data_IF_626263450716
#
_entry.id   IF_626263450716
#
_cell.length_a   1.000
_cell.length_b   1.000
_cell.length_c   1.000
_cell.angle_alpha   90.00
_cell.angle_beta   90.00
_cell.angle_gamma   90.00
#
_symmetry.space_group_name_H-M   'P 1'
#
loop_
_entity.id
_entity.type
_entity.pdbx_description
1 polymer ?
#
# COMPACT_ATOMS: atom_id res chain seq x y z
N UNK A 1 11.41 -7.38 16.96
CA UNK A 1 10.74 -6.66 16.32
C UNK A 1 11.65 -6.02 14.84
N UNK A 2 10.49 -6.12 14.23
CA UNK A 2 10.95 -6.02 12.55
C UNK A 2 11.54 -4.56 12.18
N UNK A 3 12.27 -4.50 11.64
CA UNK A 3 13.44 -3.27 11.86
C UNK A 3 13.00 -2.58 10.26
N UNK A 4 11.93 -2.43 9.93
CA UNK A 4 10.94 -1.83 8.79
C UNK A 4 10.54 -0.23 8.94
N UNK A 5 11.28 0.34 7.89
CA UNK A 5 10.87 1.67 7.98
C UNK A 5 9.89 2.40 7.00
N UNK A 6 8.61 1.74 6.99
CA UNK A 6 7.70 2.32 6.05
C UNK A 6 7.49 3.68 5.98
N UNK A 7 7.26 4.31 4.94
CA UNK A 7 7.50 5.59 4.09
C UNK A 7 5.86 5.85 4.47
N UNK A 8 5.57 7.15 4.69
CA UNK A 8 4.32 7.44 4.77
C UNK A 8 3.66 8.28 6.12
N UNK A 9 4.32 8.09 7.21
CA UNK A 9 4.51 8.58 8.20
C UNK A 9 4.92 10.04 8.46
N UNK A 10 6.31 10.22 7.69
CA UNK A 10 6.64 11.80 8.08
C UNK A 10 6.90 12.48 6.36
N UNK A 11 7.14 14.15 6.98
CA UNK A 11 6.98 14.39 5.44
C UNK A 11 8.47 14.29 4.49
N UNK A 12 9.88 13.74 5.23
CA UNK A 12 10.73 12.89 4.91
C UNK A 12 10.53 12.07 3.92
N UNK A 13 9.59 11.04 4.49
CA UNK A 13 9.14 9.59 3.88
C UNK A 13 7.96 9.96 3.38
N UNK A 14 7.27 10.88 2.70
CA UNK A 14 6.30 10.65 1.84
C UNK A 14 5.53 9.57 1.33
N UNK A 15 4.25 9.31 0.58
CA UNK A 15 3.60 8.85 -0.21
C UNK A 15 3.41 9.40 -1.31
N UNK A 16 3.24 8.82 -2.52
CA UNK A 16 3.34 9.33 -3.76
C UNK A 16 2.27 8.67 -4.74
N UNK A 17 1.32 9.36 -5.32
CA UNK A 17 0.04 8.77 -5.85
C UNK A 17 0.84 8.05 -7.33
N UNK A 18 0.47 6.27 -7.25
CA UNK A 18 0.70 5.97 -8.63
C UNK A 18 -0.49 6.01 -9.79
N UNK A 19 -0.94 6.40 -10.61
CA UNK A 19 -1.96 6.30 -11.70
C UNK A 19 -1.61 4.88 -12.69
N UNK A 20 -0.37 4.23 -12.70
CA UNK A 20 0.05 3.51 -13.75
C UNK A 20 -0.91 2.30 -13.33
N UNK A 21 -1.52 1.78 -14.36
CA UNK A 21 -2.31 0.36 -13.92
C UNK A 21 -1.10 -0.70 -13.49
N UNK A 22 -0.36 -0.66 -14.52
CA UNK A 22 0.90 -1.77 -13.94
C UNK A 22 1.70 -2.02 -13.03
N UNK A 23 1.97 -0.70 -12.50
CA UNK A 23 2.64 -0.75 -11.21
C UNK A 23 1.94 -1.08 -10.16
N UNK A 24 0.26 -0.98 -10.02
CA UNK A 24 -0.70 -0.84 -9.28
C UNK A 24 -0.52 -2.70 -9.34
N UNK A 25 -0.57 -3.08 -10.11
CA UNK A 25 -1.14 -4.49 -10.14
C UNK A 25 0.12 -5.51 -9.98
N UNK A 26 1.50 -4.40 -10.03
CA UNK A 26 2.81 -5.20 -9.50
C UNK A 26 2.76 -5.45 -7.75
N UNK A 27 2.34 -4.01 -7.39
CA UNK A 27 1.91 -3.99 -5.75
C UNK A 27 1.68 -4.95 -5.75
N UNK A 28 0.23 -5.14 -5.82
CA UNK A 28 -0.88 -6.26 -4.97
C UNK A 28 -0.34 -7.45 -5.74
N UNK A 29 0.38 -8.12 -6.43
CA UNK A 29 0.70 -8.87 -6.70
C UNK A 29 1.81 -9.51 -5.62
N UNK A 30 2.67 -8.88 -5.40
CA UNK A 30 3.54 -8.70 -4.55
C UNK A 30 2.97 -8.65 -2.97
N UNK A 31 2.11 -7.81 -2.60
CA UNK A 31 1.21 -8.23 -1.54
C UNK A 31 0.63 -9.23 -0.87
N UNK A 32 -0.09 -9.71 -2.54
CA UNK A 32 -1.04 -11.56 -2.01
C UNK A 32 -0.11 -11.93 -1.94
N UNK A 33 1.03 -12.57 -2.66
CA UNK A 33 2.44 -13.13 -2.38
C UNK A 33 3.02 -13.25 -0.84
N UNK A 34 2.86 -12.33 0.03
CA UNK A 34 2.66 -12.17 1.84
C UNK A 34 1.90 -12.64 1.88
N UNK A 35 0.88 -12.18 1.70
CA UNK A 35 -0.41 -12.67 2.52
C UNK A 35 -0.63 -14.14 2.29
N UNK A 36 -0.37 -14.84 1.08
CA UNK A 36 -0.15 -16.41 1.17
C UNK A 36 0.26 -16.70 2.17
N UNK A 37 1.39 -16.41 1.87
CA UNK A 37 3.03 -16.61 2.95
C UNK A 37 2.53 -16.96 4.27
N UNK A 38 2.24 -15.81 4.73
CA UNK A 38 2.23 -15.69 6.11
C UNK A 38 0.89 -15.76 6.94
N UNK A 39 -0.26 -15.93 6.08
CA UNK A 39 -1.97 -16.24 6.55
C UNK A 39 -2.41 -17.33 5.71
N UNK A 40 -1.42 -18.16 4.90
CA UNK A 40 -1.90 -19.11 3.89
C UNK A 40 -2.85 -19.05 2.98
N UNK A 41 -2.97 -20.21 2.16
CA UNK A 41 -3.48 -20.07 0.52
C UNK A 41 -5.19 -19.41 0.90
N UNK A 42 -5.57 -19.73 1.71
CA UNK A 42 -7.30 -19.68 2.51
C UNK A 42 -7.75 -18.28 3.32
N UNK A 43 -6.35 -17.51 3.34
CA UNK A 43 -6.39 -16.18 3.96
C UNK A 43 -7.79 -15.18 3.33
N UNK A 44 -8.18 -15.06 2.72
CA UNK A 44 -10.00 -14.97 2.10
C UNK A 44 -10.90 -15.65 2.46
N UNK A 45 -10.73 -16.62 3.51
CA UNK A 45 -11.67 -17.22 3.99
C UNK A 45 -12.63 -16.29 4.56
N UNK A 46 -14.02 -16.25 4.64
CA UNK A 46 -14.70 -15.26 5.76
C UNK A 46 -15.06 -14.27 5.30
N UNK A 47 -15.14 -13.74 3.94
CA UNK A 47 -15.05 -12.84 3.63
C UNK A 47 -13.79 -11.57 3.35
N UNK A 48 -12.45 -11.48 3.37
CA UNK A 48 -10.97 -11.33 3.82
C UNK A 48 -10.10 -10.95 2.64
N UNK A 49 -9.64 -9.67 2.00
CA UNK A 49 -8.97 -9.35 1.27
C UNK A 49 -7.99 -8.59 1.60
N UNK A 50 -6.86 -9.38 1.50
CA UNK A 50 -5.43 -8.56 1.52
C UNK A 50 -4.89 -7.17 1.65
N UNK A 51 -5.02 -6.45 2.79
CA UNK A 51 -4.74 -5.07 3.10
C UNK A 51 -3.24 -4.52 2.97
N UNK A 52 -3.10 -3.72 2.30
CA UNK A 52 -1.28 -3.30 2.06
C UNK A 52 -0.94 -1.81 2.53
N UNK A 53 -0.06 -1.74 3.10
CA UNK A 53 0.77 -0.82 3.21
C UNK A 53 2.14 -0.48 3.10
N UNK A 54 2.66 0.58 2.11
CA UNK A 54 1.89 1.51 1.73
C UNK A 54 0.80 1.11 0.48
N UNK A 55 -0.03 1.60 0.18
CA UNK A 55 -1.40 1.52 -0.93
C UNK A 55 -0.57 0.77 -2.22
N UNK A 56 -1.26 0.23 -2.51
CA UNK A 56 -1.23 -0.40 -4.05
C UNK A 56 -1.22 0.74 -5.33
N UNK A 57 -1.78 1.95 -4.75
CA UNK A 57 -1.82 3.38 -5.20
C UNK A 57 -1.15 4.17 -5.08
N UNK A 58 0.34 3.76 -4.38
CA UNK A 58 1.52 4.73 -4.43
C UNK A 58 2.84 3.70 -4.97
N UNK A 59 3.75 4.94 -5.44
CA UNK A 59 5.40 4.48 -5.51
C UNK A 59 5.62 3.57 -4.58
N UNK A 60 5.42 3.49 -3.61
CA UNK A 60 6.42 2.46 -2.20
C UNK A 60 5.69 1.76 -2.03
N UNK A 61 4.37 1.32 -2.70
CA UNK A 61 4.12 0.17 -2.99
C UNK A 61 4.31 -1.04 -2.59
N UNK A 62 4.05 -2.46 -2.76
CA UNK A 62 4.89 -3.83 -2.08
C UNK A 62 6.03 -4.09 -3.21
N UNK A 63 6.03 -3.35 -4.00
CA UNK A 63 6.40 -3.75 -5.41
C UNK A 63 7.65 -2.96 -5.98
N UNK A 64 7.96 -1.96 -5.19
CA UNK A 64 9.03 -0.91 -5.18
C UNK A 64 10.42 -1.01 -5.17
N UNK A 65 10.87 -2.23 -4.23
CA UNK A 65 12.00 -2.77 -4.65
C UNK A 65 12.27 -3.77 -6.30
N UNK A 66 11.33 -3.52 -6.87
CA UNK A 66 11.48 -3.61 -8.35
C UNK A 66 11.62 -3.06 -9.19
N UNK A 67 11.57 -1.78 -8.83
CA UNK A 67 11.84 -0.62 -9.65
C UNK A 67 13.05 0.73 -9.26
N UNK A 68 13.34 0.06 -7.75
CA UNK A 68 14.70 0.89 -6.98
C UNK A 68 15.60 -0.42 -6.51
N UNK A 69 16.93 -0.10 -7.24
CA UNK A 69 17.17 -2.01 -6.04
C UNK A 69 18.35 -1.28 -4.74
N UNK A 70 18.03 0.29 -4.34
CA UNK A 70 18.62 0.57 -3.28
C UNK A 70 17.54 0.12 -2.38
N UNK A 71 15.97 0.48 -2.30
CA UNK A 71 14.79 0.17 -1.69
C UNK A 71 14.76 -0.70 -0.76
N UNK A 72 14.69 -0.89 0.39
CA UNK A 72 14.77 -1.96 1.12
C UNK A 72 13.54 -3.38 1.17
N UNK A 73 14.08 -4.34 0.64
CA UNK A 73 13.05 -5.90 0.14
C UNK A 73 12.09 -5.54 1.45
N UNK A 74 11.19 -5.77 1.16
CA UNK A 74 9.90 -5.78 2.15
C UNK A 74 9.55 -4.88 3.10
N UNK A 75 9.94 -3.93 2.43
CA UNK A 75 9.86 -2.59 3.49
C UNK A 75 8.29 -2.03 3.33
N UNK A 76 6.80 -2.80 3.79
CA UNK A 76 5.68 -3.04 3.46
C UNK A 76 5.31 -4.04 4.45
N UNK A 77 3.86 -3.46 4.90
CA UNK A 77 2.70 -4.50 6.01
C UNK A 77 1.78 -5.34 4.88
N UNK A 78 1.02 -5.96 5.29
CA UNK A 78 0.05 -7.17 4.74
C UNK A 78 -0.58 -7.47 5.96
N UNK A 79 -2.08 -7.63 5.60
CA UNK A 79 -3.06 -8.49 6.45
C UNK A 79 -4.42 -8.61 6.17
N UNK A 80 -4.76 -9.90 6.17
CA UNK A 80 -5.97 -9.93 5.91
C UNK A 80 -7.08 -9.27 6.51
N UNK A 81 -8.34 -8.46 5.99
CA UNK A 81 -9.03 -7.58 6.88
C UNK A 81 -10.40 -8.19 6.60
N UNK A 82 -11.65 -7.68 7.08
CA UNK A 82 -12.62 -7.72 6.05
C UNK A 82 -13.05 -6.81 5.31
N UNK A 83 -13.83 -7.98 3.42
CA UNK A 83 -13.98 -6.98 2.72
C UNK A 83 -14.16 -5.60 2.63
N UNK A 84 -15.57 -5.34 3.10
CA UNK A 84 -16.28 -4.29 3.55
C UNK A 84 -15.32 -2.69 4.20
N UNK A 85 -14.42 -3.56 5.17
CA UNK A 85 -13.65 -2.12 6.08
C UNK A 85 -12.05 -2.10 4.75
N UNK A 86 -12.09 -2.92 4.11
CA UNK A 86 -11.04 -3.08 2.97
C UNK A 86 -11.33 -1.88 1.61
N UNK A 87 -12.58 -1.91 1.40
CA UNK A 87 -13.54 -1.19 0.47
C UNK A 87 -13.63 -0.47 0.86
N UNK A 88 -13.99 0.23 2.12
CA UNK A 88 -14.49 1.21 2.80
C UNK A 88 -13.32 2.51 2.55
N UNK A 89 -12.48 1.90 3.29
CA UNK A 89 -10.73 2.34 3.11
C UNK A 89 -9.64 2.54 1.92
N UNK A 90 -10.35 1.89 0.94
CA UNK A 90 -9.66 2.22 -0.63
C UNK A 90 -10.55 3.33 -1.07
N UNK A 91 -11.88 3.18 -0.82
CA UNK A 91 -12.78 4.33 -1.62
C UNK A 91 -12.13 5.93 -0.64
N UNK A 92 -11.84 5.52 0.45
CA UNK A 92 -11.28 7.18 1.13
C UNK A 92 -10.45 7.64 0.69
N UNK A 93 -9.14 6.67 0.53
CA UNK A 93 -7.87 6.71 -0.53
C UNK A 93 -8.37 7.65 -1.79
N UNK A 94 -9.42 6.68 -2.64
CA UNK A 94 -9.51 7.09 -3.90
C UNK A 94 -10.16 8.92 -4.09
N UNK A 95 -11.48 9.37 -2.78
CA UNK A 95 -11.89 10.30 -2.47
C UNK A 95 -10.76 11.33 -2.05
N UNK A 96 -10.12 11.26 -1.37
CA UNK A 96 -8.92 11.84 -0.62
C UNK A 96 -8.34 12.00 -2.24
N UNK A 97 -7.55 11.40 -2.80
CA UNK A 97 -6.95 12.17 -4.29
C UNK A 97 -7.65 13.07 -5.30
N UNK A 98 -9.16 12.93 -5.24
CA UNK A 98 -9.92 13.50 -5.63
C UNK A 98 -10.29 14.53 -5.51
N UNK A 99 -10.41 14.87 -4.03
CA UNK A 99 -10.46 16.24 -3.64
C UNK A 99 -9.35 17.27 -2.80
N UNK A 100 -8.44 16.52 -3.09
CA UNK A 100 -7.08 17.47 -3.16
C UNK A 100 -6.45 17.01 -3.96
N UNK A 101 -6.99 17.08 -5.39
CA UNK A 101 -6.30 16.80 -6.64
C UNK A 101 -4.65 16.47 -7.02
N UNK A 102 -4.57 15.41 -5.68
CA UNK A 102 -3.54 14.36 -5.47
C UNK A 102 -2.63 13.92 -6.95
N UNK A 103 -1.63 14.68 -7.30
CA UNK A 103 -1.13 13.98 -9.08
C UNK A 103 -0.19 12.62 -8.74
N UNK A 104 -0.20 12.77 -9.91
CA UNK A 104 0.80 11.47 -10.42
C UNK A 104 2.07 12.13 -10.20
N UNK A 105 3.09 11.11 -9.51
CA UNK A 105 4.59 11.70 -9.37
C UNK A 105 5.18 11.79 -7.93
N UNK A 106 6.39 12.19 -8.01
CA UNK A 106 7.01 12.32 -6.65
C UNK A 106 7.00 13.56 -6.19
N UNK A 107 6.11 14.85 -6.76
CA UNK A 107 6.24 16.00 -6.58
C UNK A 107 5.40 16.62 -5.71
N UNK A 108 3.68 15.50 -5.77
CA UNK A 108 3.59 15.62 -5.11
C UNK A 108 2.84 14.75 -3.63
N UNK A 109 4.02 14.58 -2.66
CA UNK A 109 3.62 13.45 -1.69
C UNK A 109 2.81 14.07 -0.57
N UNK A 110 1.88 13.07 -0.10
CA UNK A 110 0.86 12.75 1.32
C UNK A 110 1.40 11.87 2.23
N UNK A 111 1.13 12.18 3.76
CA UNK A 111 1.32 11.72 5.04
C UNK A 111 0.08 11.01 5.17
N UNK A 112 0.29 9.91 5.85
CA UNK A 112 -1.11 9.17 6.71
C UNK A 112 -0.85 9.15 7.90
N UNK A 113 -1.86 9.90 8.74
CA UNK A 113 -1.87 9.61 10.17
C UNK A 113 -2.69 8.57 10.59
N UNK A 114 -2.64 7.59 11.45
CA UNK A 114 -3.59 7.35 12.82
C UNK A 114 -3.92 8.64 13.81
N UNK A 115 -5.18 9.16 13.79
CA UNK A 115 -5.78 9.57 15.03
C UNK A 115 -6.29 8.73 15.67
N UNK A 116 -6.03 8.24 16.90
CA UNK A 116 -7.05 7.85 17.61
C UNK A 116 -7.68 8.39 19.49
#
# INVERSE_FOLDING_TARGET
>A
MSAKKVPGQTVEDPLHRTVSATRRDNNRKAAVKQCRRYWGANYTNGGKECDEYPFATTYEGAAERDYGPEVRKFNFSVKPIPKDDNRAGGNLVQGFYGNNRIIDGDNDGFIVKIVT
#
